data_IF_577297227361
#
_entry.id   IF_577297227361
#
_cell.length_a   1.000
_cell.length_b   1.000
_cell.length_c   1.000
_cell.angle_alpha   90.00
_cell.angle_beta   90.00
_cell.angle_gamma   90.00
#
_symmetry.space_group_name_H-M   'P 1'
#
loop_
_entity.id
_entity.type
_entity.pdbx_description
1 polymer ?
#
# COMPACT_ATOMS: atom_id res chain seq x y z
N UNK A 1 12.55 -12.16 2.99
CA UNK A 1 13.89 -12.23 2.44
C UNK A 1 13.75 -11.44 1.04
N UNK A 2 13.75 -11.88 0.15
CA UNK A 2 13.87 -11.03 -1.25
C UNK A 2 13.70 -9.55 -1.23
N UNK A 3 12.52 -9.30 -0.80
CA UNK A 3 11.90 -8.33 -0.43
C UNK A 3 13.14 -7.18 0.67
N UNK A 4 13.44 -7.52 1.77
CA UNK A 4 14.10 -7.25 2.48
C UNK A 4 15.87 -6.65 1.63
N UNK A 5 16.36 -7.58 0.74
CA UNK A 5 17.09 -7.45 0.08
C UNK A 5 17.40 -6.23 -0.86
N UNK A 6 15.98 -6.29 -1.74
CA UNK A 6 15.68 -4.92 -2.40
C UNK A 6 15.57 -3.77 -1.81
N UNK A 7 15.45 -3.44 -0.49
CA UNK A 7 15.05 -2.48 0.54
C UNK A 7 16.13 -1.81 0.75
N UNK A 8 17.26 -3.00 1.46
CA UNK A 8 18.55 -2.71 1.36
C UNK A 8 19.95 -2.00 0.83
N UNK A 9 19.55 -3.27 -0.60
CA UNK A 9 21.07 -3.24 -1.09
C UNK A 9 20.62 -2.64 -2.72
N UNK A 10 19.01 -2.57 -2.68
CA UNK A 10 18.84 -2.20 -4.40
C UNK A 10 18.63 -3.42 -5.27
N UNK A 11 19.31 -4.70 -4.44
CA UNK A 11 18.88 -5.65 -5.91
C UNK A 11 19.22 -7.12 -4.62
N UNK A 12 18.86 -7.75 -5.46
CA UNK A 12 18.55 -9.72 -4.42
C UNK A 12 18.61 -10.93 -5.50
N UNK A 13 20.03 -11.44 -5.41
CA UNK A 13 20.32 -12.37 -5.72
C UNK A 13 19.29 -13.63 -5.46
N UNK A 14 18.26 -13.60 -4.16
CA UNK A 14 17.12 -14.39 -4.91
C UNK A 14 16.63 -14.48 -5.89
N UNK A 15 16.43 -15.60 -6.84
CA UNK A 15 15.13 -15.32 -7.93
C UNK A 15 13.90 -15.11 -7.49
N UNK A 16 13.16 -14.29 -8.62
CA UNK A 16 12.04 -13.89 -7.89
C UNK A 16 11.00 -15.46 -8.45
N UNK A 17 11.33 -16.17 -9.06
CA UNK A 17 10.57 -17.64 -9.76
C UNK A 17 10.85 -18.43 -8.65
N UNK A 18 11.65 -18.13 -7.44
CA UNK A 18 12.03 -19.06 -6.52
C UNK A 18 11.36 -18.93 -5.09
N UNK A 19 10.58 -18.01 -5.13
CA UNK A 19 9.57 -17.39 -3.69
C UNK A 19 8.14 -17.25 -4.06
N UNK A 20 7.35 -17.62 -3.13
CA UNK A 20 5.91 -17.09 -3.18
C UNK A 20 5.66 -15.46 -2.98
N UNK A 21 5.21 -15.13 -4.02
CA UNK A 21 4.56 -13.40 -4.62
C UNK A 21 3.27 -13.14 -3.86
N UNK A 22 2.09 -13.75 -3.73
CA UNK A 22 1.30 -14.33 -2.94
C UNK A 22 1.01 -15.10 -2.44
N UNK A 23 -0.40 -14.92 -1.68
CA UNK A 23 -0.77 -16.63 -0.45
C UNK A 23 -1.15 -17.57 -1.07
N UNK A 24 -2.24 -17.45 -2.18
CA UNK A 24 -2.59 -18.29 -3.55
C UNK A 24 -1.54 -18.98 -3.98
N UNK A 25 -0.39 -18.11 -4.50
CA UNK A 25 0.24 -19.29 -4.28
C UNK A 25 1.04 -20.40 -3.63
N UNK A 26 1.17 -20.32 -1.90
CA UNK A 26 1.67 -20.52 -1.20
C UNK A 26 0.29 -21.78 -0.35
N UNK A 27 -0.60 -20.90 -0.78
CA UNK A 27 -2.12 -22.09 -0.46
C UNK A 27 -2.44 -23.23 -1.30
N UNK A 28 -2.09 -23.32 -2.73
CA UNK A 28 -2.31 -23.86 -3.57
C UNK A 28 -1.97 -25.52 -3.27
N UNK A 29 -0.45 -26.16 -3.26
CA UNK A 29 -0.10 -26.95 -2.63
C UNK A 29 -0.52 -27.50 -1.17
N UNK A 30 -0.77 -26.90 -0.63
CA UNK A 30 -1.36 -26.60 0.63
C UNK A 30 -3.10 -27.61 0.68
N UNK A 31 -3.41 -26.48 0.08
CA UNK A 31 -4.82 -27.35 -0.12
C UNK A 31 -4.94 -28.75 -1.31
N UNK A 32 -3.56 -28.99 -2.25
CA UNK A 32 -4.11 -29.99 -3.02
C UNK A 32 -3.71 -31.14 -1.70
N UNK A 33 -2.69 -30.72 -1.05
CA UNK A 33 -2.54 -31.86 0.05
C UNK A 33 -3.55 -32.35 1.07
N UNK A 34 -4.59 -30.86 1.66
CA UNK A 34 -5.29 -31.64 1.94
C UNK A 34 -6.71 -32.29 1.47
N UNK A 35 -7.33 -31.65 0.22
CA UNK A 35 -8.12 -32.60 -0.75
C UNK A 35 -7.44 -33.86 -0.97
N UNK A 36 -6.58 -34.14 -1.26
CA UNK A 36 -5.88 -35.31 -1.47
C UNK A 36 -5.76 -36.92 -0.38
N UNK A 37 -6.00 -36.05 1.04
CA UNK A 37 -6.27 -36.83 2.15
C UNK A 37 -7.49 -37.04 2.56
N UNK A 38 -8.28 -36.12 2.00
CA UNK A 38 -9.84 -36.11 2.31
C UNK A 38 -10.17 -36.89 1.27
N UNK A 39 -9.94 -37.07 0.33
CA UNK A 39 -10.12 -38.13 -0.84
C UNK A 39 -9.98 -39.69 -0.83
N UNK A 40 -8.67 -39.51 0.09
CA UNK A 40 -8.29 -40.91 0.31
C UNK A 40 -8.58 -41.67 1.81
N UNK A 41 -9.66 -40.90 2.12
CA UNK A 41 -10.30 -41.10 3.68
C UNK A 41 -9.71 -40.89 4.76
N UNK A 42 -7.94 -40.33 4.70
CA UNK A 42 -7.76 -39.66 6.13
C UNK A 42 -7.85 -38.32 6.14
N UNK A 43 -9.06 -37.79 6.75
CA UNK A 43 -9.73 -36.59 6.81
C UNK A 43 -9.15 -36.22 8.19
N UNK A 44 -8.89 -37.35 8.85
CA UNK A 44 -8.45 -36.57 10.34
C UNK A 44 -7.03 -36.77 10.36
N UNK A 45 -6.20 -37.27 9.19
CA UNK A 45 -5.13 -36.31 9.58
C UNK A 45 -5.15 -35.27 8.66
N UNK A 46 -5.63 -34.81 8.15
CA UNK A 46 -5.71 -33.31 7.10
C UNK A 46 -6.58 -32.46 8.11
N UNK A 47 -7.50 -33.08 8.95
CA UNK A 47 -7.90 -31.65 9.80
C UNK A 47 -7.01 -31.12 10.96
N UNK A 48 -5.93 -32.32 11.44
CA UNK A 48 -4.48 -32.25 12.34
C UNK A 48 -3.86 -30.96 12.07
N UNK A 49 -2.20 -31.38 12.09
CA UNK A 49 -1.29 -29.40 11.84
C UNK A 49 -1.80 -29.13 10.01
N UNK A 50 -2.37 -30.28 9.34
CA UNK A 50 -2.48 -29.17 8.16
C UNK A 50 -3.24 -27.83 7.82
N UNK A 51 -4.27 -28.58 8.73
CA UNK A 51 -5.62 -27.73 8.75
C UNK A 51 -4.92 -26.05 9.28
N UNK A 52 -4.32 -26.59 10.75
CA UNK A 52 -3.86 -25.45 11.53
C UNK A 52 -3.22 -24.97 10.67
N UNK A 53 -2.13 -25.99 9.70
CA UNK A 53 -1.35 -24.38 9.72
C UNK A 53 -2.26 -23.79 8.10
N UNK A 54 -3.07 -24.08 7.67
CA UNK A 54 -4.09 -23.41 6.55
C UNK A 54 -4.18 -22.33 7.16
N UNK A 55 -4.95 -22.70 8.29
CA UNK A 55 -5.26 -21.23 9.41
C UNK A 55 -4.63 -20.27 9.06
N UNK A 56 -3.39 -20.67 10.10
CA UNK A 56 -2.21 -19.86 10.26
C UNK A 56 -1.87 -19.26 8.96
N UNK A 57 -1.52 -19.75 7.24
CA UNK A 57 -1.66 -18.91 6.40
C UNK A 57 -2.49 -18.60 6.00
N UNK A 58 -3.70 -18.76 6.12
CA UNK A 58 -5.10 -17.89 5.73
C UNK A 58 -5.40 -16.65 6.75
N UNK A 59 -4.65 -16.82 8.19
CA UNK A 59 -4.80 -15.88 8.85
C UNK A 59 -3.67 -14.46 9.40
N UNK A 60 -2.73 -15.17 8.61
CA UNK A 60 -1.27 -14.30 9.08
C UNK A 60 -0.64 -13.87 7.19
N UNK A 61 -0.78 -14.05 6.21
CA UNK A 61 -0.79 -14.18 4.78
C UNK A 61 0.79 -14.62 4.87
N UNK A 62 1.66 -13.97 3.80
CA UNK A 62 3.40 -14.13 4.27
C UNK A 62 3.63 -12.45 4.71
N UNK A 63 2.76 -11.85 5.60
CA UNK A 63 3.40 -10.29 6.36
C UNK A 63 3.08 -10.59 7.74
N UNK A 64 2.28 -11.72 7.99
CA UNK A 64 2.37 -11.68 9.34
C UNK A 64 1.31 -10.54 10.11
N UNK A 65 1.01 -9.46 9.78
CA UNK A 65 0.36 -8.66 9.78
C UNK A 65 0.74 -7.31 9.01
N UNK A 66 -0.81 -6.77 8.42
CA UNK A 66 -0.74 -5.45 8.02
C UNK A 66 -0.26 -4.23 8.58
N UNK A 67 0.75 -3.75 7.98
CA UNK A 67 0.89 -2.46 8.94
C UNK A 67 -0.13 -0.98 7.97
N UNK A 68 -0.94 -0.31 9.38
CA UNK A 68 -1.37 0.40 8.70
C UNK A 68 -0.95 1.80 8.83
N UNK A 69 -0.88 2.69 8.01
CA UNK A 69 -0.09 4.14 7.66
C UNK A 69 -0.49 5.30 8.19
N UNK A 70 -0.31 6.53 8.86
CA UNK A 70 -0.92 6.98 9.39
C UNK A 70 -0.46 8.82 9.68
N UNK A 71 -0.69 9.60 8.96
CA UNK A 71 -0.20 11.20 8.53
C UNK A 71 -1.11 11.96 9.08
N UNK A 72 -1.33 13.09 9.32
CA UNK A 72 -1.97 14.67 9.73
C UNK A 72 -2.42 15.10 8.42
N UNK A 73 -3.34 15.69 8.49
CA UNK A 73 -4.11 16.48 6.97
C UNK A 73 -3.38 17.62 6.96
N UNK A 74 -3.01 18.06 7.62
CA UNK A 74 -2.29 19.10 7.41
C UNK A 74 -0.82 19.12 6.30
N UNK A 75 -0.34 17.83 6.52
CA UNK A 75 1.08 17.27 6.06
C UNK A 75 0.55 17.07 4.36
N UNK A 76 -0.55 16.79 4.11
CA UNK A 76 -1.31 16.37 2.58
C UNK A 76 -1.54 17.92 1.83
N UNK A 77 -2.39 18.72 2.91
CA UNK A 77 -2.49 20.21 2.25
C UNK A 77 -1.26 20.67 2.04
N UNK A 78 0.03 20.68 2.84
CA UNK A 78 1.85 21.46 2.42
C UNK A 78 1.68 20.38 0.99
N UNK A 79 1.73 19.38 1.21
CA UNK A 79 2.20 18.84 0.09
C UNK A 79 1.36 19.31 -1.45
N UNK A 80 0.60 19.54 -1.54
CA UNK A 80 -0.49 19.60 -2.56
C UNK A 80 -0.35 21.05 -2.54
N UNK A 81 0.17 22.13 -1.63
CA UNK A 81 -0.22 23.53 -2.10
C UNK A 81 1.24 23.74 -2.78
N UNK A 82 2.51 23.02 -2.04
CA UNK A 82 3.77 22.94 -2.57
C UNK A 82 3.58 22.88 -4.69
N UNK A 83 2.84 21.26 -4.64
CA UNK A 83 2.31 21.47 -6.11
C UNK A 83 1.89 22.02 -6.95
N UNK A 84 0.85 22.84 -6.27
CA UNK A 84 -0.16 23.86 -6.99
C UNK A 84 0.38 25.23 -7.11
N UNK A 85 1.00 25.59 -6.17
CA UNK A 85 1.89 26.57 -6.50
C UNK A 85 3.30 26.31 -7.41
N UNK A 86 3.91 25.35 -7.58
CA UNK A 86 4.75 25.07 -8.56
C UNK A 86 4.24 25.05 -9.99
N UNK A 87 3.35 24.92 -10.17
CA UNK A 87 2.33 24.51 -11.24
C UNK A 87 1.70 26.01 -11.55
N UNK A 88 1.87 26.56 -10.87
CA UNK A 88 1.45 28.24 -10.81
C UNK A 88 -0.06 28.69 -10.86
N UNK A 89 -1.09 27.20 -10.29
CA UNK A 89 -2.07 27.21 -10.62
C UNK A 89 -2.62 28.23 -9.28
N UNK A 90 -1.97 28.68 -8.02
CA UNK A 90 -2.44 28.70 -7.01
C UNK A 90 -1.81 28.88 -5.84
N UNK A 91 -2.40 28.71 -4.62
CA UNK A 91 -1.89 27.71 -3.01
C UNK A 91 -3.62 27.23 -3.07
N UNK A 92 -3.06 25.95 -3.20
CA UNK A 92 -4.45 24.98 -2.22
C UNK A 92 -4.58 24.92 -0.91
N UNK A 93 -3.36 25.39 -0.11
CA UNK A 93 -3.73 26.14 1.74
C UNK A 93 -4.56 27.08 1.25
N UNK A 94 -4.60 27.89 0.53
CA UNK A 94 -5.33 29.62 0.44
C UNK A 94 -7.13 29.32 0.07
N UNK A 95 -7.17 28.03 -0.49
CA UNK A 95 -8.70 27.87 -1.30
C UNK A 95 -9.48 27.41 -0.07
N UNK A 96 -11.08 28.13 -0.36
CA UNK A 96 -12.18 27.49 0.43
C UNK A 96 -12.65 25.88 0.43
N UNK A 97 -13.33 25.28 1.07
CA UNK A 97 -13.03 24.03 0.67
C UNK A 97 -13.95 23.58 -0.61
N UNK A 98 -15.00 24.02 -0.94
CA UNK A 98 -15.91 24.08 -2.30
C UNK A 98 -14.39 23.93 -3.57
N UNK A 99 -13.77 24.99 -3.35
CA UNK A 99 -12.82 24.77 -4.68
C UNK A 99 -11.71 23.87 -4.55
N UNK A 100 -11.25 23.47 -3.20
CA UNK A 100 -10.14 22.52 -2.80
C UNK A 100 -10.99 21.12 -3.49
N UNK A 101 -11.97 20.75 -3.45
CA UNK A 101 -13.24 19.56 -3.92
C UNK A 101 -12.97 19.85 -4.75
N UNK A 102 -13.24 20.82 -5.95
CA UNK A 102 -13.55 20.81 -7.48
C UNK A 102 -12.41 20.72 -8.05
N UNK A 103 -11.07 21.38 -7.42
CA UNK A 103 -9.58 20.74 -7.99
C UNK A 103 -9.35 19.70 -7.98
N UNK A 104 -9.47 18.71 -6.89
CA UNK A 104 -9.24 17.70 -7.09
C UNK A 104 -9.92 17.20 -7.40
N UNK A 105 -11.54 16.85 -7.53
CA UNK A 105 -12.27 16.31 -8.72
C UNK A 105 -11.95 15.87 -10.05
N UNK A 106 -11.14 17.57 -10.07
CA UNK A 106 -10.88 17.94 -11.26
C UNK A 106 -9.82 16.87 -11.86
N UNK A 107 -8.77 17.08 -11.23
CA UNK A 107 -7.42 16.28 -11.59
C UNK A 107 -7.70 14.21 -11.17
N UNK A 108 -8.74 14.08 -9.80
CA UNK A 108 -8.90 12.23 -10.02
C UNK A 108 -9.52 12.00 -11.20
N UNK A 109 -10.24 12.71 -12.20
CA UNK A 109 -11.14 12.33 -13.20
C UNK A 109 -10.05 12.34 -14.51
N UNK A 110 -8.92 13.09 -14.07
CA UNK A 110 -7.77 13.38 -15.25
C UNK A 110 -7.20 12.15 -15.39
N UNK A 111 -6.39 12.23 -17.19
CA UNK A 111 -5.51 11.28 -17.07
C UNK A 111 -4.22 11.85 -17.29
N UNK A 112 -4.24 12.93 -16.77
CA UNK A 112 -2.73 13.87 -17.34
C UNK A 112 -1.86 13.51 -15.79
N UNK A 113 -0.81 13.08 -15.64
CA UNK A 113 0.02 13.29 -14.21
C UNK A 113 0.25 14.80 -13.84
N UNK A 114 0.12 14.52 -12.71
CA UNK A 114 -0.09 16.29 -11.92
C UNK A 114 1.17 16.81 -11.77
N UNK A 115 2.32 16.12 -11.75
CA UNK A 115 3.80 16.62 -11.35
C UNK A 115 4.90 15.50 -11.79
N UNK A 116 6.16 15.82 -12.03
CA UNK A 116 7.06 15.35 -12.44
C UNK A 116 8.28 15.34 -11.27
N UNK A 117 9.30 14.28 -11.58
CA UNK A 117 10.64 14.44 -10.69
C UNK A 117 11.07 15.67 -10.30
N UNK A 118 10.59 16.69 -10.94
CA UNK A 118 11.48 18.05 -11.19
C UNK A 118 10.37 19.54 -10.32
N UNK A 119 9.20 18.78 -9.16
CA UNK A 119 9.03 19.35 -8.24
C UNK A 119 9.81 19.45 -6.68
N UNK A 120 9.90 20.83 -6.42
CA UNK A 120 11.15 21.25 -5.59
C UNK A 120 10.01 21.06 -4.17
N UNK A 121 10.97 19.98 -3.61
CA UNK A 121 10.59 19.63 -2.35
C UNK A 121 11.21 20.15 -0.77
N UNK A 122 10.08 20.48 0.23
CA UNK A 122 11.10 20.54 1.64
C UNK A 122 10.97 19.44 2.24
N UNK A 123 11.70 19.06 3.45
CA UNK A 123 11.64 17.51 3.90
C UNK A 123 10.20 17.24 4.03
N UNK A 124 9.32 18.05 4.72
CA UNK A 124 8.07 17.70 5.08
C UNK A 124 7.13 17.43 4.54
N UNK A 125 7.43 17.93 2.35
CA UNK A 125 6.84 17.39 1.36
C UNK A 125 7.42 16.42 0.83
N UNK A 126 8.50 15.81 1.02
CA UNK A 126 9.62 15.23 0.70
C UNK A 126 9.14 13.74 1.26
N UNK A 127 8.79 13.81 2.58
CA UNK A 127 8.42 12.69 3.66
C UNK A 127 7.34 12.15 3.20
N UNK A 128 6.16 13.04 2.80
CA UNK A 128 4.85 12.56 2.67
C UNK A 128 5.08 11.86 0.95
N UNK A 129 5.58 12.64 0.24
CA UNK A 129 5.99 12.26 -1.26
C UNK A 129 6.67 10.90 -1.23
N UNK A 130 7.35 10.78 -0.51
CA UNK A 130 8.43 9.55 -0.52
C UNK A 130 7.70 8.53 0.65
N UNK A 131 6.89 8.69 0.91
CA UNK A 131 5.88 7.87 2.25
C UNK A 131 5.31 6.56 0.94
N UNK A 132 4.32 7.16 -0.16
CA UNK A 132 3.40 7.47 -1.10
C UNK A 132 4.39 6.55 -1.89
N UNK A 133 5.54 6.53 -2.44
CA UNK A 133 6.50 5.79 -3.69
C UNK A 133 6.66 4.82 -2.62
N UNK A 134 7.32 4.54 -1.46
CA UNK A 134 7.33 2.97 -0.71
C UNK A 134 6.21 2.38 -0.55
N UNK A 135 5.12 2.69 -0.78
CA UNK A 135 3.68 2.33 -0.10
C UNK A 135 3.08 1.89 -2.12
N UNK A 136 3.78 2.21 -3.18
CA UNK A 136 3.88 2.00 -4.42
C UNK A 136 4.65 0.87 -4.74
N UNK A 137 5.77 0.86 -4.36
CA UNK A 137 7.46 -0.05 -4.69
C UNK A 137 6.72 -1.18 -3.78
N UNK A 138 5.75 -1.64 -2.58
CA UNK A 138 5.90 -2.68 -1.94
C UNK A 138 4.44 -3.70 -2.02
N UNK A 139 4.28 -4.99 -1.84
CA UNK A 139 3.39 -5.86 -2.61
C UNK A 139 2.02 -5.02 -1.08
N UNK A 140 1.32 -5.21 -1.83
CA UNK A 140 -0.31 -4.24 -1.42
C UNK A 140 -0.71 -5.38 -0.08
N UNK A 141 -0.43 -6.54 0.25
CA UNK A 141 -0.55 -7.41 1.15
C UNK A 141 0.09 -6.90 2.94
N UNK A 142 1.15 -6.26 2.59
CA UNK A 142 1.65 -6.05 3.54
C UNK A 142 1.15 -4.64 4.33
N UNK A 143 -0.24 -3.95 3.78
CA UNK A 143 -0.56 -2.83 4.16
C UNK A 143 -2.21 -2.85 4.58
N UNK A 144 -2.50 -1.86 5.31
CA UNK A 144 -4.05 -2.16 5.90
C UNK A 144 -4.43 -0.72 5.57
N UNK A 145 -5.00 0.31 6.35
CA UNK A 145 -5.35 1.28 6.14
C UNK A 145 -4.40 2.31 6.00
N UNK A 146 -4.92 3.60 5.07
CA UNK A 146 -4.17 4.89 4.93
C UNK A 146 -4.86 5.90 6.26
N UNK A 147 -4.42 5.88 7.48
CA UNK A 147 -5.21 6.85 8.05
C UNK A 147 -5.43 8.48 8.18
N UNK A 148 -5.71 9.37 7.98
CA UNK A 148 -5.91 10.76 8.07
C UNK A 148 -5.92 11.31 9.28
N UNK A 149 -4.98 11.73 10.29
CA UNK A 149 -5.32 12.40 11.56
C UNK A 149 -5.66 13.51 11.44
N UNK A 150 -6.76 14.03 12.19
CA UNK A 150 -6.88 15.63 12.03
C UNK A 150 -7.78 15.79 10.81
N UNK A 151 -8.64 14.83 10.33
CA UNK A 151 -9.14 15.05 9.22
C UNK A 151 -10.92 15.53 9.71
N UNK A 152 -11.40 16.72 9.39
CA UNK A 152 -12.20 17.75 9.07
C UNK A 152 -13.30 18.29 7.96
N UNK A 153 -12.91 17.79 6.93
CA UNK A 153 -13.34 17.85 5.87
C UNK A 153 -13.38 16.97 4.39
N UNK A 154 -14.43 16.80 3.24
CA UNK A 154 -14.11 15.42 2.61
C UNK A 154 -12.70 16.19 1.79
N UNK A 155 -12.40 17.38 1.32
CA UNK A 155 -10.96 17.24 0.84
C UNK A 155 -9.53 16.64 1.88
N UNK A 156 -9.95 16.27 3.05
CA UNK A 156 -8.33 15.80 3.52
C UNK A 156 -8.55 13.97 2.93
N UNK A 157 -9.36 13.60 2.70
CA UNK A 157 -9.67 12.28 2.17
C UNK A 157 -9.53 12.18 0.81
N UNK A 158 -10.13 13.34 0.03
CA UNK A 158 -10.04 13.62 -1.36
C UNK A 158 -8.04 13.59 -2.06
N UNK A 159 -7.69 14.13 -1.13
CA UNK A 159 -5.80 14.56 -1.21
C UNK A 159 -4.99 13.68 -1.29
#
# INVERSE_FOLDING_TARGET
ERARHLLTSGSSEIPADSTFSNVEEFLEPLELCYRSLCDSGDKTVADGSLLDFLRQVSTFGLSLVKLDIRQESERHTDALDAITAYLGIGSYRSWPEEKRQEWLLSELKGKRPLFGDDLPMNEEVADVIGTFRVLAELPPDCFGAYVISMATAPSDVLA
#
